data_IF_621534468500
#
_entry.id   IF_621534468500
#
_cell.length_a   1.000
_cell.length_b   1.000
_cell.length_c   1.000
_cell.angle_alpha   90.00
_cell.angle_beta   90.00
_cell.angle_gamma   90.00
#
_symmetry.space_group_name_H-M   'P 1'
#
loop_
_entity.id
_entity.type
_entity.pdbx_description
1 polymer ?
#
# COMPACT_ATOMS: atom_id res chain seq x y z
N UNK A 1 44.00 23.72 -62.60
CA UNK A 1 43.50 22.81 -61.65
C UNK A 1 44.12 22.41 -60.79
N UNK A 2 44.39 22.92 -59.32
CA UNK A 2 45.03 22.51 -58.10
C UNK A 2 43.45 21.83 -57.09
N UNK A 3 43.55 20.37 -57.02
CA UNK A 3 42.39 19.79 -56.28
C UNK A 3 43.10 19.48 -55.08
N UNK A 4 42.21 19.88 -54.49
CA UNK A 4 41.76 19.88 -52.42
C UNK A 4 41.98 18.54 -51.84
N UNK A 5 42.93 18.54 -50.93
CA UNK A 5 43.07 17.17 -50.16
C UNK A 5 41.88 17.33 -49.07
N UNK A 6 41.08 16.86 -48.70
CA UNK A 6 40.05 16.77 -47.57
C UNK A 6 41.35 15.82 -46.46
N UNK A 7 41.59 16.69 -45.56
CA UNK A 7 42.40 15.78 -44.43
C UNK A 7 41.03 15.08 -43.56
N UNK A 8 40.56 14.21 -43.32
CA UNK A 8 39.94 13.72 -42.35
C UNK A 8 40.33 13.67 -41.24
N UNK A 9 40.16 14.16 -40.01
CA UNK A 9 40.61 14.07 -38.86
C UNK A 9 40.68 12.75 -37.93
N UNK A 10 42.16 12.59 -37.59
CA UNK A 10 42.44 11.12 -36.62
C UNK A 10 41.68 10.93 -35.45
N UNK A 11 40.97 11.89 -35.00
CA UNK A 11 40.05 11.82 -33.69
C UNK A 11 38.68 11.52 -33.67
N UNK A 12 38.28 10.80 -34.73
CA UNK A 12 37.13 10.37 -34.49
C UNK A 12 37.14 8.93 -33.66
N UNK A 13 37.03 9.80 -32.21
CA UNK A 13 36.87 8.37 -31.40
C UNK A 13 35.64 7.93 -31.43
N UNK A 14 35.32 6.97 -32.59
CA UNK A 14 34.24 6.17 -32.78
C UNK A 14 33.69 5.52 -31.28
N UNK A 15 32.65 5.71 -30.78
CA UNK A 15 31.72 4.67 -29.74
C UNK A 15 31.53 3.71 -30.19
N UNK A 16 32.77 2.97 -29.87
CA UNK A 16 32.37 1.59 -29.71
C UNK A 16 31.57 1.81 -28.55
N UNK A 17 30.85 0.50 -28.67
CA UNK A 17 29.22 0.16 -27.71
C UNK A 17 30.21 -1.16 -27.22
N UNK A 18 30.92 -1.29 -26.25
CA UNK A 18 31.50 -1.79 -25.62
C UNK A 18 30.32 -2.62 -24.56
N UNK A 19 29.32 -3.28 -25.41
CA UNK A 19 28.82 -4.27 -24.86
C UNK A 19 29.14 -5.15 -23.97
N UNK A 20 29.44 -4.98 -22.58
CA UNK A 20 29.87 -5.41 -21.32
C UNK A 20 29.04 -5.97 -20.97
N UNK A 21 28.65 -7.36 -20.78
CA UNK A 21 27.66 -8.23 -20.49
C UNK A 21 27.11 -7.77 -18.54
N UNK A 22 28.39 -7.67 -18.14
CA UNK A 22 28.54 -7.29 -16.85
C UNK A 22 27.55 -5.67 -16.49
N UNK A 23 27.77 -4.66 -17.39
CA UNK A 23 26.89 -3.85 -17.31
C UNK A 23 25.42 -3.69 -17.36
N UNK A 24 24.92 -4.33 -18.16
CA UNK A 24 23.67 -5.19 -18.88
C UNK A 24 23.37 -5.43 -17.86
N UNK A 25 23.72 -6.60 -17.28
CA UNK A 25 23.51 -7.78 -16.29
C UNK A 25 23.06 -6.26 -14.94
N UNK A 26 24.26 -5.77 -14.64
CA UNK A 26 23.92 -4.80 -13.61
C UNK A 26 22.81 -3.99 -13.53
N UNK A 27 22.41 -3.18 -14.65
CA UNK A 27 21.49 -2.63 -15.42
C UNK A 27 19.81 -3.06 -14.97
N UNK A 28 19.96 -4.49 -15.95
CA UNK A 28 19.05 -5.09 -15.47
C UNK A 28 18.41 -5.55 -14.41
N UNK A 29 19.06 -6.05 -13.32
CA UNK A 29 19.33 -6.08 -12.19
C UNK A 29 18.08 -5.20 -11.09
N UNK A 30 18.80 -3.67 -11.42
CA UNK A 30 18.49 -2.66 -10.46
C UNK A 30 17.01 -2.04 -11.51
N UNK A 31 16.80 -2.32 -12.85
CA UNK A 31 15.27 -2.23 -13.54
C UNK A 31 14.52 -3.38 -12.56
N UNK A 32 14.79 -4.50 -12.66
CA UNK A 32 13.99 -5.40 -11.84
C UNK A 32 13.34 -4.98 -10.33
N UNK A 33 14.40 -4.32 -9.52
CA UNK A 33 14.19 -3.61 -8.52
C UNK A 33 13.45 -3.24 -8.07
N UNK A 34 14.09 -2.34 -8.76
CA UNK A 34 13.35 -0.32 -8.98
C UNK A 34 11.48 -0.91 -9.52
N UNK A 35 11.20 -1.54 -10.72
CA UNK A 35 10.00 -2.35 -10.68
C UNK A 35 9.51 -2.59 -9.54
N UNK A 36 10.29 -3.92 -8.84
CA UNK A 36 9.40 -4.53 -7.70
C UNK A 36 8.90 -3.19 -6.32
N UNK A 37 10.05 -2.31 -6.21
CA UNK A 37 9.97 -1.55 -5.45
C UNK A 37 8.58 -0.64 -5.51
N UNK A 38 8.59 -0.32 -7.19
CA UNK A 38 7.65 0.81 -7.12
C UNK A 38 5.98 -0.11 -6.95
N UNK A 39 5.80 -1.70 -7.61
CA UNK A 39 4.79 -2.38 -7.60
C UNK A 39 4.69 -2.74 -6.02
N UNK A 40 5.30 -2.78 -4.98
CA UNK A 40 4.61 -2.93 -3.81
C UNK A 40 4.17 -1.66 -3.39
N UNK A 41 4.63 -0.64 -3.62
CA UNK A 41 4.49 0.91 -2.89
C UNK A 41 2.99 1.51 -3.35
N UNK A 42 3.19 1.10 -4.73
CA UNK A 42 1.71 1.43 -4.99
C UNK A 42 0.55 0.34 -4.98
N UNK A 43 1.03 -0.99 -5.03
CA UNK A 43 -0.25 -1.52 -4.38
C UNK A 43 -0.49 -1.48 -2.81
N UNK A 44 0.34 -1.35 -2.11
CA UNK A 44 0.04 -0.85 -0.62
C UNK A 44 -0.42 -0.05 -0.57
N UNK A 45 -0.08 1.18 -1.06
CA UNK A 45 -0.72 2.58 -1.23
C UNK A 45 -2.41 2.48 -1.51
N UNK A 46 -2.49 1.94 -2.45
CA UNK A 46 -3.67 1.50 -3.10
C UNK A 46 -4.50 0.60 -2.16
N UNK A 47 -4.07 -0.16 -1.34
CA UNK A 47 -5.07 -0.85 -0.43
C UNK A 47 -5.23 0.18 0.91
N UNK A 48 -4.41 0.34 1.00
CA UNK A 48 -4.47 1.46 2.89
C UNK A 48 -4.85 2.51 2.42
N UNK A 49 -4.31 3.31 1.79
CA UNK A 49 -4.47 4.46 1.50
C UNK A 49 -5.76 4.89 0.64
N UNK A 50 -6.45 3.83 0.18
CA UNK A 50 -7.70 3.79 -0.60
C UNK A 50 -8.88 2.90 -0.17
N UNK A 51 -8.38 1.77 -0.97
CA UNK A 51 -9.80 0.73 -1.07
C UNK A 51 -10.26 0.36 0.33
N UNK A 52 -9.47 0.17 1.45
CA UNK A 52 -10.09 -0.39 2.55
C UNK A 52 -10.55 0.89 3.47
N UNK A 53 -10.39 2.33 3.31
CA UNK A 53 -10.88 3.20 3.92
C UNK A 53 -11.98 3.64 3.17
N UNK A 54 -12.35 3.29 1.98
CA UNK A 54 -13.58 3.88 0.85
C UNK A 54 -14.60 2.45 1.89
N UNK A 55 -14.02 1.19 1.35
CA UNK A 55 -14.81 -0.06 1.82
C UNK A 55 -15.60 0.34 3.43
N UNK A 56 -14.77 1.00 4.21
CA UNK A 56 -15.14 0.90 5.53
C UNK A 56 -16.18 2.72 5.43
N UNK A 57 -15.66 3.31 4.83
CA UNK A 57 -16.61 4.48 4.82
C UNK A 57 -18.20 4.19 3.97
N UNK A 58 -18.14 3.47 3.23
CA UNK A 58 -19.48 3.18 2.55
C UNK A 58 -20.42 2.31 3.60
N UNK A 59 -19.33 1.15 4.00
CA UNK A 59 -20.63 0.58 5.30
C UNK A 59 -21.21 1.41 6.25
N UNK A 60 -20.83 2.64 5.77
CA UNK A 60 -21.26 3.54 7.41
C UNK A 60 -22.19 5.00 7.24
N UNK A 61 -21.90 4.93 5.52
CA UNK A 61 -22.68 6.83 4.86
C UNK A 61 -23.67 6.50 4.39
N UNK A 62 -23.95 4.95 3.62
CA UNK A 62 -24.93 4.44 2.36
C UNK A 62 -25.83 3.54 3.30
N UNK A 63 -26.84 3.44 2.82
CA UNK A 63 -28.27 2.04 3.60
C UNK A 63 -29.03 1.96 2.15
N UNK A 64 -29.16 0.72 1.71
CA UNK A 64 -29.44 0.13 0.72
C UNK A 64 -29.20 -1.47 0.88
N UNK A 65 -30.11 -2.14 0.57
CA UNK A 65 -30.63 -3.62 0.59
C UNK A 65 -28.93 -4.35 -0.40
N UNK A 66 -28.35 -5.18 0.21
CA UNK A 66 -27.05 -6.08 -0.39
C UNK A 66 -25.68 -4.55 0.23
N UNK A 67 -25.55 -3.81 0.68
CA UNK A 67 -24.48 -2.99 1.17
C UNK A 67 -23.57 -3.82 2.09
N UNK A 68 -23.56 -4.99 3.12
CA UNK A 68 -22.87 -5.69 3.30
C UNK A 68 -22.23 -6.89 2.18
N UNK A 69 -22.47 -6.89 0.83
CA UNK A 69 -21.92 -7.67 0.08
C UNK A 69 -21.04 -7.22 -0.64
N UNK A 70 -21.25 -5.53 -0.68
CA UNK A 70 -20.82 -4.44 -1.22
C UNK A 70 -19.34 -4.26 -0.89
N UNK A 71 -19.92 -4.11 0.69
CA UNK A 71 -18.30 -3.78 1.64
C UNK A 71 -17.87 -4.86 1.93
N UNK A 72 -17.70 -6.11 1.42
CA UNK A 72 -17.07 -7.56 1.77
C UNK A 72 -16.06 -7.36 0.29
N UNK A 73 -17.07 -7.38 -0.70
CA UNK A 73 -16.08 -7.19 -2.35
C UNK A 73 -14.75 -6.45 -2.13
N UNK A 74 -15.15 -4.96 -1.46
CA UNK A 74 -14.27 -4.25 -1.66
C UNK A 74 -13.22 -4.25 -0.79
N UNK A 75 -13.67 -5.25 0.55
CA UNK A 75 -12.56 -5.70 1.23
C UNK A 75 -11.92 -6.61 0.95
N UNK A 76 -12.65 -7.75 -0.12
CA UNK A 76 -11.90 -8.64 -1.15
C UNK A 76 -10.40 -8.19 -1.79
N UNK A 77 -10.86 -7.21 -2.47
CA UNK A 77 -10.42 -6.40 -3.33
C UNK A 77 -8.84 -5.82 -2.74
N UNK A 78 -9.33 -5.56 -1.59
CA UNK A 78 -8.06 -4.19 -0.99
C UNK A 78 -7.21 -5.59 -0.25
N UNK A 79 -7.93 -6.52 0.27
CA UNK A 79 -6.81 -8.04 0.60
C UNK A 79 -6.00 -8.69 -0.23
N UNK A 80 -6.20 -8.76 -1.62
CA UNK A 80 -5.73 -9.52 -2.76
C UNK A 80 -4.78 -8.45 -3.28
N UNK A 81 -4.81 -6.72 -3.58
CA UNK A 81 -4.01 -5.75 -3.37
C UNK A 81 -2.73 -6.12 -2.32
N UNK A 82 -3.34 -5.89 -1.11
CA UNK A 82 -2.32 -6.21 0.08
C UNK A 82 -1.49 -7.58 0.08
N UNK A 83 -2.06 -8.72 -0.27
CA UNK A 83 -1.21 -9.82 0.15
C UNK A 83 -0.36 -9.56 -1.42
N UNK A 84 -0.59 -8.98 -2.62
CA UNK A 84 0.73 -9.07 -3.80
C UNK A 84 1.48 -7.87 -3.10
N UNK A 85 1.01 -6.70 -2.47
CA UNK A 85 2.08 -5.95 -1.45
C UNK A 85 2.77 -6.42 -0.73
N UNK A 86 2.26 -7.39 0.29
CA UNK A 86 3.04 -8.18 1.29
C UNK A 86 4.47 -9.14 1.06
N UNK A 87 3.90 -9.60 -0.20
CA UNK A 87 4.45 -10.92 -0.77
C UNK A 87 5.73 -10.13 -1.40
N UNK A 88 5.42 -9.22 -2.23
CA UNK A 88 7.09 -8.26 -2.53
C UNK A 88 7.65 -7.22 -1.88
N UNK A 89 6.98 -7.23 -1.24
CA UNK A 89 7.72 -6.56 0.56
C UNK A 89 8.89 -7.39 1.18
N UNK A 90 8.03 -8.49 1.35
CA UNK A 90 8.24 -9.85 2.49
C UNK A 90 9.65 -10.28 1.04
N UNK A 91 9.37 -10.49 0.00
CA UNK A 91 10.65 -10.40 -0.66
C UNK A 91 11.70 -10.00 -0.97
N UNK A 92 11.69 -8.51 -0.61
CA UNK A 92 12.59 -7.53 -0.84
C UNK A 92 13.40 -7.42 0.64
N UNK A 93 12.32 -7.27 1.24
CA UNK A 93 13.19 -7.31 3.12
C UNK A 93 14.02 -8.87 3.31
N UNK A 94 13.38 -9.83 2.97
CA UNK A 94 14.61 -11.04 3.26
C UNK A 94 15.92 -10.76 2.42
N UNK A 95 15.71 -10.43 0.91
CA UNK A 95 16.93 -10.06 0.38
C UNK A 95 17.50 -9.46 0.70
N UNK A 96 17.29 -7.98 1.13
CA UNK A 96 18.23 -7.02 1.39
C UNK A 96 18.15 -7.42 2.85
N UNK A 97 17.86 -7.99 3.66
CA UNK A 97 17.73 -8.22 5.66
C UNK A 97 17.42 -6.93 6.05
N UNK A 98 16.13 -6.59 5.52
CA UNK A 98 15.99 -5.47 6.10
C UNK A 98 14.21 -5.78 6.97
N UNK A 99 14.63 -7.01 7.47
CA UNK A 99 13.37 -7.57 8.38
C UNK A 99 12.53 -7.24 9.35
N UNK A 100 14.18 -6.56 9.93
CA UNK A 100 14.07 -5.88 11.49
C UNK A 100 13.62 -4.40 11.49
N UNK A 101 13.51 -4.09 10.25
CA UNK A 101 12.98 -2.34 9.97
C UNK A 101 11.21 -2.68 10.48
N UNK A 102 10.98 -1.00 11.34
CA UNK A 102 9.83 -0.76 11.72
C UNK A 102 8.70 -1.32 10.64
N UNK A 103 9.16 -0.70 9.67
CA UNK A 103 8.10 -0.79 8.30
C UNK A 103 7.79 -2.57 7.71
N UNK A 104 8.71 -3.25 7.82
CA UNK A 104 8.87 -4.75 8.11
C UNK A 104 7.64 -5.00 8.90
N UNK A 105 8.18 -5.18 10.32
CA UNK A 105 7.82 -5.65 11.73
C UNK A 105 6.25 -5.59 11.38
N UNK A 106 6.01 -4.18 11.19
CA UNK A 106 4.53 -3.23 11.33
C UNK A 106 4.38 -4.18 10.23
N UNK A 107 4.35 -4.21 8.97
CA UNK A 107 3.58 -5.11 7.72
C UNK A 107 3.45 -6.53 7.87
N UNK A 108 4.44 -7.33 8.65
CA UNK A 108 3.90 -8.59 9.08
C UNK A 108 2.84 -8.68 10.26
N UNK A 109 2.89 -7.43 10.87
CA UNK A 109 1.94 -7.71 11.88
C UNK A 109 0.90 -7.43 11.22
N UNK A 110 0.38 -6.39 10.90
CA UNK A 110 -0.73 -6.07 9.60
C UNK A 110 -1.08 -7.08 8.59
N UNK A 111 -0.59 -7.48 8.13
CA UNK A 111 -0.78 -8.98 7.47
C UNK A 111 -1.09 -10.39 8.13
N UNK A 112 -0.37 -10.64 9.59
CA UNK A 112 -1.31 -11.47 10.34
C UNK A 112 -2.85 -10.84 10.96
N UNK A 113 -2.85 -9.91 11.24
CA UNK A 113 -3.94 -9.39 12.31
C UNK A 113 -5.03 -8.98 10.89
N UNK A 114 -4.64 -9.23 9.90
CA UNK A 114 -5.89 -8.66 8.73
C UNK A 114 -6.12 -10.09 8.67
N UNK A 115 -5.35 -11.09 8.16
CA UNK A 115 -5.80 -12.57 7.69
C UNK A 115 -7.45 -13.09 8.78
N UNK A 116 -7.35 -12.74 9.86
CA UNK A 116 -8.01 -12.65 10.70
C UNK A 116 -9.40 -11.65 10.95
N UNK A 117 -9.12 -11.03 9.81
CA UNK A 117 -10.64 -9.68 9.99
C UNK A 117 -11.88 -10.21 9.21
N UNK A 118 -12.06 -11.35 7.90
CA UNK A 118 -13.05 -11.86 6.98
C UNK A 118 -13.39 -12.74 7.85
N UNK A 119 -12.91 -13.47 9.43
CA UNK A 119 -13.25 -14.56 9.75
C UNK A 119 -14.29 -13.59 11.16
N UNK A 120 -13.95 -12.93 11.41
CA UNK A 120 -14.81 -12.01 12.53
C UNK A 120 -15.38 -11.24 11.96
N UNK A 121 -15.37 -10.48 11.00
CA UNK A 121 -16.77 -10.37 9.82
C UNK A 121 -17.25 -10.96 9.57
N UNK A 122 -17.32 -12.27 8.58
CA UNK A 122 -18.81 -13.03 8.86
C UNK A 122 -19.05 -13.77 10.16
N UNK A 123 -18.48 -13.74 11.06
CA UNK A 123 -18.98 -14.06 12.47
C UNK A 123 -19.70 -12.89 12.67
N UNK A 124 -19.24 -11.75 13.09
CA UNK A 124 -20.12 -10.17 12.92
C UNK A 124 -21.44 -10.34 12.30
N UNK A 125 -21.28 -10.85 11.25
CA UNK A 125 -22.24 -10.29 9.99
C UNK A 125 -23.54 -11.14 10.39
N UNK A 126 -23.16 -12.75 10.80
CA UNK A 126 -24.20 -13.79 11.28
C UNK A 126 -24.91 -13.75 12.02
N UNK A 127 -24.38 -13.11 13.29
CA UNK A 127 -24.69 -12.94 14.84
C UNK A 127 -25.55 -11.32 14.79
N UNK A 128 -25.00 -10.27 13.97
CA UNK A 128 -25.69 -9.03 13.95
C UNK A 128 -27.26 -9.57 13.53
N UNK A 129 -27.50 -10.52 12.47
CA UNK A 129 -28.66 -11.16 11.67
C UNK A 129 -29.40 -12.05 12.26
N UNK A 130 -28.86 -12.27 13.38
CA UNK A 130 -29.47 -13.16 14.38
C UNK A 130 -30.01 -12.94 16.12
N UNK A 131 -29.27 -11.73 16.31
CA UNK A 131 -29.31 -11.38 17.59
C UNK A 131 -30.06 -9.71 17.59
N UNK A 132 -29.89 -9.40 16.63
CA UNK A 132 -30.13 -7.58 16.24
C UNK A 132 -29.41 -7.15 17.45
N UNK A 133 -28.19 -7.08 18.00
CA UNK A 133 -27.83 -6.67 18.87
C UNK A 133 -26.43 -6.52 18.56
N UNK A 134 -25.45 -5.78 18.94
CA UNK A 134 -23.93 -5.85 18.90
C UNK A 134 -23.16 -7.02 19.76
N UNK A 135 -22.48 -8.06 19.63
CA UNK A 135 -22.39 -9.08 20.21
C UNK A 135 -20.53 -8.39 20.78
N UNK A 136 -19.80 -9.13 21.72
CA UNK A 136 -18.64 -8.44 21.88
C UNK A 136 -17.72 -8.94 20.51
N UNK A 137 -17.87 -9.59 19.90
CA UNK A 137 -16.83 -9.72 18.74
C UNK A 137 -17.86 -8.68 17.34
N UNK A 138 -18.67 -8.03 17.28
CA UNK A 138 -18.86 -6.66 16.76
C UNK A 138 -18.01 -5.71 16.91
N UNK A 139 -17.65 -5.14 17.96
CA UNK A 139 -16.85 -4.27 18.73
C UNK A 139 -15.53 -5.06 18.16
N UNK A 140 -15.18 -5.89 18.35
CA UNK A 140 -13.73 -6.21 17.80
C UNK A 140 -13.51 -5.87 16.79
N UNK A 141 -14.21 -6.60 15.43
CA UNK A 141 -14.31 -6.20 13.92
C UNK A 141 -14.26 -5.08 13.66
N UNK A 142 -14.96 -3.79 14.38
CA UNK A 142 -14.92 -2.43 14.04
C UNK A 142 -13.93 -1.53 14.79
N UNK A 143 -13.48 -1.82 16.33
CA UNK A 143 -12.58 -1.24 16.29
C UNK A 143 -11.07 -2.00 15.79
N UNK A 144 -10.62 -3.02 15.55
CA UNK A 144 -9.58 -3.96 14.82
C UNK A 144 -9.14 -3.24 13.39
N UNK A 145 -11.02 -2.77 12.59
CA UNK A 145 -10.62 -2.59 11.77
C UNK A 145 -10.08 -0.84 11.31
N UNK A 146 -10.38 0.17 12.25
CA UNK A 146 -10.09 1.11 12.40
C UNK A 146 -8.57 1.72 12.96
N UNK A 147 -8.00 0.35 13.70
CA UNK A 147 -6.56 0.15 14.09
C UNK A 147 -5.48 -0.12 13.25
N UNK A 148 -6.20 -1.24 12.25
CA UNK A 148 -5.61 -1.80 10.82
C UNK A 148 -5.14 -0.61 9.85
N UNK A 149 -6.73 -0.17 9.31
CA UNK A 149 -6.37 1.05 8.77
C UNK A 149 -5.18 2.33 9.17
N UNK A 150 -5.63 2.93 9.94
CA UNK A 150 -4.18 3.91 10.63
C UNK A 150 -3.02 3.36 10.64
N UNK A 151 -2.80 2.14 11.27
CA UNK A 151 -1.79 1.09 11.16
C UNK A 151 -0.94 1.12 9.81
N UNK A 152 -1.60 0.47 9.02
CA UNK A 152 -1.30 0.80 7.32
C UNK A 152 -0.84 2.54 6.59
N UNK A 153 -1.96 3.04 6.81
CA UNK A 153 -1.32 4.28 6.39
C UNK A 153 0.27 4.87 7.06
N UNK A 154 -0.03 4.72 8.14
CA UNK A 154 1.74 5.05 8.85
C UNK A 154 2.30 4.12 8.46
N UNK A 155 2.74 2.83 8.17
CA UNK A 155 3.13 1.64 7.87
C UNK A 155 3.81 2.00 6.20
N UNK A 156 3.09 2.73 5.55
CA UNK A 156 3.24 3.21 4.01
C UNK A 156 3.86 4.73 4.12
N UNK A 157 3.58 5.75 4.99
CA UNK A 157 4.77 6.60 5.50
C UNK A 157 5.85 6.17 5.86
N UNK A 158 5.87 5.23 6.50
CA UNK A 158 7.36 4.41 7.10
C UNK A 158 8.14 3.65 5.96
N UNK A 159 7.30 3.13 5.36
CA UNK A 159 7.53 2.22 3.73
C UNK A 159 8.48 3.85 3.36
N UNK A 160 8.23 5.10 2.77
CA UNK A 160 8.45 5.96 1.82
C UNK A 160 10.01 6.17 2.35
N UNK A 161 10.00 6.77 3.79
CA UNK A 161 10.70 6.62 5.11
C UNK A 161 12.48 6.43 4.81
N UNK A 162 11.73 4.81 4.79
CA UNK A 162 13.05 3.79 5.04
C UNK A 162 13.65 3.87 3.13
N UNK A 163 12.85 3.75 2.35
CA UNK A 163 13.67 4.39 0.81
C UNK A 163 14.23 5.30 1.07
N UNK A 164 13.80 6.03 1.72
CA UNK A 164 14.56 7.69 1.33
C UNK A 164 16.19 7.29 2.85
N UNK A 165 15.50 6.57 3.28
CA UNK A 165 16.85 6.33 4.68
C UNK A 165 17.95 5.55 3.69
N UNK A 166 17.20 3.97 3.48
CA UNK A 166 18.24 3.22 2.77
C UNK A 166 19.22 3.65 0.97
N UNK A 167 18.57 4.84 0.35
CA UNK A 167 18.67 5.14 -0.73
C UNK A 167 18.58 4.17 -1.76
N UNK A 168 17.68 3.08 -1.77
CA UNK A 168 17.51 2.05 -2.23
C UNK A 168 16.36 2.42 -2.96
N UNK A 169 16.16 2.83 -3.91
CA UNK A 169 15.22 3.49 -4.70
C UNK A 169 14.50 5.19 -3.54
N UNK A 170 14.89 6.15 -3.73
CA UNK A 170 14.66 7.48 -2.98
C UNK A 170 13.35 7.82 -4.04
N UNK A 171 12.75 7.72 -3.22
CA UNK A 171 11.27 8.46 -3.97
C UNK A 171 11.93 9.97 -3.60
N UNK A 172 11.07 10.78 -4.97
CA UNK A 172 10.99 11.88 -5.17
C UNK A 172 10.26 12.87 -4.46
N UNK A 173 10.74 13.79 -3.76
CA UNK A 173 9.91 14.79 -2.55
C UNK A 173 8.45 14.91 -3.27
N UNK A 174 8.00 15.18 -4.51
CA UNK A 174 6.46 15.49 -5.02
C UNK A 174 6.04 13.92 -5.00
N UNK A 175 6.18 12.62 -4.45
CA UNK A 175 5.75 11.07 -4.01
C UNK A 175 5.21 11.05 -2.51
N UNK A 176 6.43 11.81 -1.64
CA UNK A 176 6.55 11.63 -0.26
C UNK A 176 5.01 12.60 0.10
N UNK A 177 5.19 14.32 -0.33
CA UNK A 177 4.08 15.12 0.07
C UNK A 177 2.95 14.81 -0.99
N UNK A 178 2.84 13.92 -2.27
CA UNK A 178 1.79 13.61 -2.64
C UNK A 178 1.09 12.20 -1.66
N UNK A 179 1.80 11.64 -1.29
CA UNK A 179 1.38 10.77 -0.36
C UNK A 179 0.69 10.93 0.46
N UNK A 180 1.71 12.22 1.65
CA UNK A 180 1.33 12.59 3.01
C UNK A 180 0.40 13.06 3.03
N UNK A 181 -0.17 14.10 2.03
CA UNK A 181 -1.19 14.81 2.14
C UNK A 181 -2.51 13.97 1.41
N UNK A 182 -2.12 12.93 0.62
CA UNK A 182 -3.78 12.18 0.12
C UNK A 182 -3.84 11.20 1.28
N UNK A 183 -3.44 10.56 1.56
CA UNK A 183 -3.79 9.81 2.88
C UNK A 183 -3.85 10.20 4.11
N UNK A 184 -2.96 11.72 4.43
CA UNK A 184 -3.56 12.24 5.39
C UNK A 184 -5.08 12.71 5.56
N UNK A 185 -5.94 13.36 4.30
CA UNK A 185 -7.09 13.73 3.91
C UNK A 185 -8.07 12.78 3.99
N UNK A 186 -7.68 11.27 3.16
CA UNK A 186 -8.20 10.24 3.11
C UNK A 186 -8.73 9.24 4.64
N UNK A 187 -7.57 9.84 5.41
CA UNK A 187 -7.69 9.29 7.04
C UNK A 187 -8.70 10.29 7.78
N UNK A 188 -8.60 10.98 7.40
CA UNK A 188 -9.23 12.52 8.14
C UNK A 188 -11.00 12.28 7.67
N UNK A 189 -11.28 11.94 6.35
CA UNK A 189 -12.47 11.71 5.89
C UNK A 189 -13.13 10.31 6.56
N UNK A 190 -12.13 9.14 6.68
CA UNK A 190 -12.42 7.98 7.06
C UNK A 190 -12.75 8.13 8.67
N UNK A 191 -11.82 8.95 9.41
CA UNK A 191 -11.87 8.95 10.66
C UNK A 191 -13.26 9.75 11.32
N UNK A 192 -13.88 10.47 10.33
CA UNK A 192 -15.13 11.75 10.54
C UNK A 192 -16.18 10.87 10.34
N UNK A 193 -16.29 9.84 9.06
CA UNK A 193 -17.21 9.02 8.99
C UNK A 193 -17.55 8.15 9.95
N UNK A 194 -15.94 7.59 10.74
CA UNK A 194 -15.98 7.01 11.36
C UNK A 194 -16.70 6.81 13.09
N UNK A 195 -16.55 8.22 13.28
CA UNK A 195 -17.03 9.09 14.68
C UNK A 195 -18.33 9.25 14.50
N UNK A 196 -19.22 9.92 13.32
CA UNK A 196 -20.24 10.65 12.85
C UNK A 196 -21.09 9.06 13.02
N UNK A 197 -20.71 8.10 12.49
CA UNK A 197 -21.51 6.69 12.00
C UNK A 197 -21.89 6.33 13.57
N UNK A 198 -20.91 6.32 14.39
CA UNK A 198 -21.22 5.99 16.02
C UNK A 198 -22.18 6.56 16.96
N UNK A 199 -21.76 7.71 16.56
CA UNK A 199 -22.48 9.59 17.07
C UNK A 199 -23.49 8.69 16.97
N UNK A 200 -24.66 8.51 15.73
CA UNK A 200 -25.98 8.61 15.02
C UNK A 200 -26.64 7.34 15.56
N UNK A 201 -25.66 5.96 15.98
CA UNK A 201 -26.31 4.78 16.36
C UNK A 201 -26.08 4.57 17.69
N UNK A 202 -25.90 5.49 18.46
CA UNK A 202 -25.68 5.81 20.43
C UNK A 202 -27.42 5.59 20.56
N UNK A 203 -28.55 5.30 20.79
CA UNK A 203 -30.03 5.82 21.19
C UNK A 203 -30.00 7.02 22.18
N UNK A 204 -30.76 8.01 21.87
CA UNK A 204 -30.80 9.07 22.99
C UNK A 204 -31.41 8.71 24.15
N UNK A 205 -30.67 8.59 25.60
CA UNK A 205 -30.54 8.17 26.83
C UNK A 205 -31.54 9.27 27.02
#
# INVERSE_FOLDING_TARGET
DFGGSSGGNPYSSGSGSSNNPFSSGFESFFSQYTTIITAHAVLATLAFGLVFPVGGILIRIASFPGLSWVHGLIQAIAYILYIAAFGLGAYMATHLHMLNQAHAIIGIVLFVVLFFQPFLGILHHVMFKRHSRRVIWSYGHIWLGRIIITLGIINGGLGLWLAQKTHIYAPPSGAIIGYSVAAGVIWLIYMACAIIGEARRKPSS
#
